data_IF_786313675013
#
_entry.id   IF_786313675013
#
_cell.length_a   1.000
_cell.length_b   1.000
_cell.length_c   1.000
_cell.angle_alpha   90.00
_cell.angle_beta   90.00
_cell.angle_gamma   90.00
#
_symmetry.space_group_name_H-M   'P 1'
#
loop_
_entity.id
_entity.type
_entity.pdbx_description
1 polymer ?
#
# COMPACT_ATOMS: atom_id res chain seq x y z
N UNK A 1 -15.73 26.58 -50.99
CA UNK A 1 -14.16 25.87 -52.24
C UNK A 1 -13.35 26.86 -50.83
N UNK A 2 -12.36 26.32 -49.86
CA UNK A 2 -11.23 26.68 -49.77
C UNK A 2 -11.25 27.91 -48.32
N UNK A 3 -10.67 28.02 -47.85
CA UNK A 3 -10.19 26.73 -46.55
C UNK A 3 -10.05 27.40 -44.88
N UNK A 4 -10.04 26.59 -44.09
CA UNK A 4 -10.06 26.78 -42.79
C UNK A 4 -8.68 27.17 -42.26
N UNK A 5 -8.23 28.09 -41.45
CA UNK A 5 -7.34 28.93 -41.06
C UNK A 5 -7.26 28.05 -39.39
N UNK A 6 -5.83 28.28 -39.23
CA UNK A 6 -5.61 27.53 -37.85
C UNK A 6 -5.51 27.72 -36.91
N UNK A 7 -6.00 27.21 -35.63
CA UNK A 7 -5.96 27.63 -34.37
C UNK A 7 -4.39 26.64 -33.65
N UNK A 8 -3.20 27.49 -33.37
CA UNK A 8 -2.43 27.48 -31.94
C UNK A 8 -3.03 26.54 -30.78
N UNK A 9 -1.85 25.53 -31.38
CA UNK A 9 -2.32 24.64 -29.95
C UNK A 9 -1.76 25.17 -28.36
N UNK A 10 -2.84 26.01 -27.15
CA UNK A 10 -2.60 26.76 -26.26
C UNK A 10 -1.24 25.72 -25.61
N UNK A 11 -0.51 26.26 -24.52
CA UNK A 11 0.31 25.57 -23.40
C UNK A 11 -1.12 24.93 -22.60
N UNK A 12 -0.55 23.79 -22.21
CA UNK A 12 -1.42 22.50 -21.40
C UNK A 12 -0.99 23.18 -19.68
N UNK A 13 -1.42 23.96 -19.70
CA UNK A 13 -1.26 24.69 -17.86
C UNK A 13 -2.38 25.43 -17.59
N UNK A 14 -3.48 25.78 -18.49
CA UNK A 14 -4.71 25.99 -18.15
C UNK A 14 -5.89 24.87 -18.24
N UNK A 15 -6.46 24.13 -17.32
CA UNK A 15 -7.48 23.73 -16.78
C UNK A 15 -7.47 22.21 -15.94
N UNK A 16 -6.90 23.25 -14.75
CA UNK A 16 -6.87 22.47 -13.36
C UNK A 16 -8.28 22.93 -12.90
N UNK A 17 -9.08 22.30 -12.81
CA UNK A 17 -10.73 22.22 -12.32
C UNK A 17 -10.36 21.63 -10.96
N UNK A 18 -10.16 23.07 -9.68
CA UNK A 18 -10.00 22.92 -7.87
C UNK A 18 -11.14 22.02 -7.56
N UNK A 19 -10.83 20.61 -7.85
CA UNK A 19 -11.80 19.53 -7.16
C UNK A 19 -12.04 20.38 -5.96
N UNK A 20 -13.34 19.83 -5.26
CA UNK A 20 -13.34 20.58 -3.86
C UNK A 20 -12.35 19.04 -3.19
N UNK A 21 -11.43 19.90 -2.03
CA UNK A 21 -10.91 18.67 -1.15
C UNK A 21 -12.29 17.55 -0.51
N UNK A 22 -13.34 18.34 -0.36
CA UNK A 22 -14.49 17.04 0.10
C UNK A 22 -14.86 16.19 -0.74
N UNK A 23 -14.72 16.69 -1.95
CA UNK A 23 -14.82 15.48 -3.13
C UNK A 23 -13.90 14.81 -3.33
N UNK A 24 -12.70 14.77 -3.03
CA UNK A 24 -11.11 14.13 -3.49
C UNK A 24 -11.29 13.10 -2.16
N UNK A 25 -11.65 13.84 -0.76
CA UNK A 25 -11.87 13.00 0.39
C UNK A 25 -12.48 11.91 0.30
N UNK A 26 -13.75 12.04 -0.16
CA UNK A 26 -15.36 10.82 0.08
C UNK A 26 -15.01 10.09 -1.22
N UNK A 27 -14.50 10.77 -2.56
CA UNK A 27 -13.92 9.59 -3.79
C UNK A 27 -12.99 8.79 -3.20
N UNK A 28 -12.30 9.36 -2.73
CA UNK A 28 -10.69 8.76 -2.56
C UNK A 28 -11.24 7.36 -1.25
N UNK A 29 -11.88 7.79 -0.34
CA UNK A 29 -12.78 7.06 0.83
C UNK A 29 -13.19 6.06 0.60
N UNK A 30 -14.70 6.40 -0.77
CA UNK A 30 -15.34 5.62 -0.92
C UNK A 30 -14.70 4.16 -1.76
N UNK A 31 -13.72 5.15 -2.64
CA UNK A 31 -13.71 4.17 -3.40
C UNK A 31 -12.09 2.94 -2.83
N UNK A 32 -11.64 3.75 -1.81
CA UNK A 32 -10.61 2.90 -0.59
C UNK A 32 -11.48 2.00 -0.08
N UNK A 33 -12.58 1.97 0.73
CA UNK A 33 -12.92 0.80 0.71
C UNK A 33 -13.66 0.02 0.30
N UNK A 34 -14.52 0.17 -1.52
CA UNK A 34 -14.77 -0.98 -2.54
C UNK A 34 -13.89 -2.02 -2.40
N UNK A 35 -12.71 -1.22 -2.51
CA UNK A 35 -11.50 -1.85 -2.75
C UNK A 35 -10.99 -2.90 -2.25
N UNK A 36 -11.24 -2.44 -0.56
CA UNK A 36 -10.87 -3.44 0.70
C UNK A 36 -11.94 -4.30 1.02
N UNK A 37 -13.45 -4.38 0.57
CA UNK A 37 -14.32 -5.05 0.71
C UNK A 37 -14.25 -6.20 -0.43
N UNK A 38 -13.70 -6.08 -1.65
CA UNK A 38 -13.46 -6.69 -2.31
C UNK A 38 -11.98 -7.82 -2.07
N UNK A 39 -10.83 -7.11 -1.69
CA UNK A 39 -9.76 -7.73 -1.72
C UNK A 39 -8.84 -8.22 -0.16
N UNK A 40 -10.24 -7.65 0.75
CA UNK A 40 -9.31 -7.70 2.51
C UNK A 40 -9.14 -9.40 2.30
N UNK A 41 -9.85 -10.23 2.07
CA UNK A 41 -9.96 -11.60 1.92
C UNK A 41 -8.32 -11.96 1.64
N UNK A 42 -7.60 -11.16 0.40
CA UNK A 42 -6.10 -11.45 -0.09
C UNK A 42 -5.10 -11.33 1.20
N UNK A 43 -5.85 -9.72 1.60
CA UNK A 43 -4.63 -9.32 2.56
C UNK A 43 -4.31 -10.27 4.23
N UNK A 44 -5.81 -10.40 4.24
CA UNK A 44 -5.94 -11.99 5.13
C UNK A 44 -5.10 -12.95 5.17
N UNK A 45 -5.13 -13.43 3.81
CA UNK A 45 -4.74 -14.71 3.44
C UNK A 45 -3.27 -14.50 3.50
N UNK A 46 -2.88 -13.25 3.08
CA UNK A 46 -0.92 -12.74 2.95
C UNK A 46 -0.58 -12.75 4.78
N UNK A 47 -1.36 -12.20 5.20
CA UNK A 47 -0.92 -11.84 6.72
C UNK A 47 -0.63 -13.08 7.75
N UNK A 48 -1.97 -14.15 7.39
CA UNK A 48 -1.72 -15.10 7.83
C UNK A 48 -0.79 -16.42 7.65
N UNK A 49 -0.14 -16.07 5.98
CA UNK A 49 1.51 -17.25 5.89
C UNK A 49 2.03 -16.43 6.53
N UNK A 50 2.12 -14.98 6.33
CA UNK A 50 3.60 -14.07 6.60
C UNK A 50 3.63 -14.18 8.22
N UNK A 51 2.40 -14.84 9.00
CA UNK A 51 2.79 -14.92 10.62
C UNK A 51 3.03 -16.74 11.06
N UNK A 52 3.00 -17.34 9.82
CA UNK A 52 2.88 -18.90 10.09
C UNK A 52 4.69 -19.19 10.13
N UNK A 53 4.75 -19.83 11.26
CA UNK A 53 6.36 -20.34 11.60
C UNK A 53 6.18 -22.04 10.67
N UNK A 54 7.54 -22.15 10.58
CA UNK A 54 7.55 -23.51 9.96
C UNK A 54 7.05 -23.57 8.24
N UNK A 55 7.90 -25.04 7.74
CA UNK A 55 7.15 -25.01 6.26
C UNK A 55 5.66 -25.44 6.32
N UNK A 56 5.10 -25.45 4.92
CA UNK A 56 4.29 -25.38 4.22
C UNK A 56 4.23 -26.86 3.48
N UNK A 57 3.69 -27.92 3.50
CA UNK A 57 4.28 -28.39 2.91
C UNK A 57 3.08 -29.71 2.56
N UNK A 58 1.83 -29.51 2.71
CA UNK A 58 0.87 -29.86 2.33
C UNK A 58 -0.25 -29.31 1.98
N UNK A 59 -1.36 -29.03 1.48
CA UNK A 59 -2.75 -28.59 0.89
C UNK A 59 -3.39 -28.57 2.19
N UNK A 60 -3.61 -29.23 2.95
CA UNK A 60 -4.17 -28.93 4.84
C UNK A 60 -3.76 -28.74 5.67
N UNK A 61 -2.08 -28.54 5.21
CA UNK A 61 -1.42 -27.21 6.26
C UNK A 61 -1.80 -26.06 5.67
N UNK A 62 -2.03 -25.68 4.37
CA UNK A 62 -2.06 -24.08 3.96
C UNK A 62 -3.60 -24.29 4.07
N UNK A 63 -4.78 -25.13 4.29
CA UNK A 63 -5.50 -24.23 4.60
C UNK A 63 -5.78 -24.32 6.16
N UNK A 64 -5.53 -25.26 6.89
CA UNK A 64 -5.13 -24.50 8.51
C UNK A 64 -4.62 -23.21 8.59
N UNK A 65 -3.47 -22.70 7.89
CA UNK A 65 -2.95 -21.21 8.10
C UNK A 65 -3.67 -20.41 7.86
N UNK A 66 -4.72 -20.97 6.15
CA UNK A 66 -5.51 -19.53 5.89
C UNK A 66 -6.42 -19.58 6.83
N UNK A 67 -7.36 -21.08 7.57
CA UNK A 67 -8.32 -20.82 7.87
C UNK A 67 -8.69 -20.65 9.12
N UNK A 68 -7.51 -21.17 10.12
CA UNK A 68 -6.92 -20.87 11.29
C UNK A 68 -8.29 -22.67 12.04
N UNK A 69 -8.78 -22.33 12.64
CA UNK A 69 -9.97 -23.08 13.46
C UNK A 69 -11.15 -23.48 12.41
N UNK A 70 -10.95 -22.40 11.42
CA UNK A 70 -12.64 -22.12 10.72
C UNK A 70 -12.11 -23.30 9.11
N UNK A 71 -10.93 -24.01 9.01
CA UNK A 71 -10.27 -24.93 8.25
C UNK A 71 -11.27 -26.14 8.13
N UNK A 72 -12.19 -26.41 8.59
CA UNK A 72 -13.09 -27.98 8.31
C UNK A 72 -14.70 -27.77 8.16
N UNK A 73 -14.68 -26.26 8.56
CA UNK A 73 -16.06 -25.70 7.80
C UNK A 73 -16.21 -25.37 6.22
N UNK A 74 -18.06 -25.27 6.20
CA UNK A 74 -18.45 -24.86 4.89
C UNK A 74 -17.39 -23.53 4.22
N UNK A 75 -17.53 -23.87 2.49
CA UNK A 75 -16.41 -22.59 1.82
C UNK A 75 -17.25 -21.07 2.71
N UNK A 76 -18.47 -21.26 2.42
CA UNK A 76 -19.44 -19.69 2.75
C UNK A 76 -18.63 -19.20 4.40
N UNK A 77 -18.63 -20.09 5.28
CA UNK A 77 -18.00 -19.62 6.56
C UNK A 77 -16.34 -19.80 6.09
N UNK A 78 -15.77 -20.09 5.57
CA UNK A 78 -14.57 -20.37 5.23
C UNK A 78 -14.31 -18.81 4.42
N UNK A 79 -15.01 -18.30 3.82
CA UNK A 79 -14.74 -17.23 3.37
C UNK A 79 -15.17 -15.58 4.25
N UNK A 80 -16.20 -15.88 5.45
CA UNK A 80 -16.40 -14.66 5.88
C UNK A 80 -15.45 -14.83 7.32
N UNK A 81 -14.73 -16.00 7.59
CA UNK A 81 -13.72 -15.91 8.23
C UNK A 81 -12.23 -14.94 7.91
N UNK A 82 -12.47 -14.56 6.27
CA UNK A 82 -11.25 -13.68 6.06
C UNK A 82 -11.40 -12.44 6.07
N UNK A 83 -12.28 -12.17 6.81
CA UNK A 83 -13.27 -10.50 7.25
C UNK A 83 -12.65 -10.07 8.20
N UNK A 84 -11.72 -10.45 9.24
CA UNK A 84 -11.43 -9.62 10.69
C UNK A 84 -10.69 -8.82 10.62
N UNK A 85 -10.78 -7.63 11.06
CA UNK A 85 -10.68 -6.26 11.08
C UNK A 85 -10.64 -5.32 9.93
N UNK A 86 -11.58 -5.72 8.79
CA UNK A 86 -12.12 -4.89 7.88
C UNK A 86 -12.40 -3.29 8.31
N UNK A 87 -13.15 -2.99 9.30
CA UNK A 87 -13.10 -2.10 9.84
C UNK A 87 -11.95 -1.01 10.38
N UNK A 88 -10.86 -1.75 11.33
CA UNK A 88 -9.73 -1.23 11.18
C UNK A 88 -8.73 -1.17 9.90
N UNK A 89 -9.07 -1.71 9.27
CA UNK A 89 -8.36 -1.76 7.48
C UNK A 89 -8.91 -0.09 7.05
N UNK A 90 -10.32 -0.59 6.91
CA UNK A 90 -11.36 0.97 6.70
C UNK A 90 -10.65 2.11 6.66
N UNK A 91 -10.87 2.30 8.09
CA UNK A 91 -10.13 3.32 9.03
C UNK A 91 -8.33 3.79 8.76
N UNK A 92 -7.46 2.71 8.87
CA UNK A 92 -6.50 2.49 8.53
C UNK A 92 -5.72 3.54 6.78
N UNK A 93 -7.14 2.73 6.11
CA UNK A 93 -6.67 3.29 4.36
C UNK A 93 -6.79 3.92 3.92
N UNK A 94 -8.19 4.88 5.19
CA UNK A 94 -8.78 6.30 4.64
C UNK A 94 -8.03 7.33 5.51
N UNK A 95 -7.11 6.98 6.28
CA UNK A 95 -6.09 7.73 6.81
C UNK A 95 -4.84 8.26 6.48
N UNK A 96 -4.32 7.05 5.69
CA UNK A 96 -3.05 6.28 5.13
C UNK A 96 -3.06 7.03 3.55
N UNK A 97 -4.76 7.68 2.93
CA UNK A 97 -4.74 8.29 1.72
C UNK A 97 -4.25 9.57 1.83
N UNK A 98 -5.21 10.22 3.25
CA UNK A 98 -5.26 11.52 3.54
C UNK A 98 -4.04 11.81 3.67
N UNK A 99 -3.16 11.17 4.75
CA UNK A 99 -1.61 11.51 4.87
C UNK A 99 -0.75 11.33 3.84
N UNK A 100 -0.73 10.89 2.55
CA UNK A 100 -0.18 10.50 1.78
C UNK A 100 -0.68 11.22 0.17
N UNK A 101 -1.75 11.68 -0.09
CA UNK A 101 -2.22 12.73 -1.20
C UNK A 101 -2.04 13.70 -0.35
N UNK A 102 -2.17 14.40 1.18
CA UNK A 102 -2.53 15.83 1.26
C UNK A 102 -0.67 15.83 1.81
N UNK A 103 0.20 15.50 2.33
CA UNK A 103 1.86 15.40 2.29
C UNK A 103 2.35 15.35 1.33
N UNK A 104 2.52 14.27 0.12
CA UNK A 104 3.54 14.20 -0.60
C UNK A 104 3.73 15.26 -1.65
N UNK A 105 2.68 15.92 -1.88
CA UNK A 105 2.90 17.22 -2.49
C UNK A 105 3.93 18.17 -2.23
N UNK A 106 4.23 18.54 -0.66
CA UNK A 106 4.49 19.32 0.04
C UNK A 106 6.32 19.04 -0.29
N UNK A 107 6.23 17.52 0.20
CA UNK A 107 7.57 17.35 0.07
C UNK A 107 8.56 17.42 -1.56
N UNK A 108 7.47 16.82 -2.40
CA UNK A 108 7.85 16.99 -3.68
C UNK A 108 8.22 18.37 -4.13
N UNK A 109 7.50 19.28 -3.84
CA UNK A 109 7.52 20.20 -4.21
C UNK A 109 8.61 21.28 -3.18
N UNK A 110 8.84 21.15 -2.18
CA UNK A 110 10.19 21.12 -1.23
C UNK A 110 11.53 20.89 -1.72
N UNK A 111 11.18 19.02 -2.31
CA UNK A 111 12.85 18.98 -3.14
C UNK A 111 13.09 19.24 -4.72
N UNK A 112 12.01 19.32 -5.05
CA UNK A 112 12.32 19.93 -6.58
C UNK A 112 12.48 21.64 -6.72
N UNK A 113 12.39 22.53 -5.45
CA UNK A 113 12.70 23.96 -5.38
C UNK A 113 13.92 24.07 -4.54
N UNK A 114 14.53 23.00 -3.75
CA UNK A 114 15.83 23.38 -2.93
C UNK A 114 16.61 22.37 -3.72
N UNK A 115 16.22 20.80 -4.43
CA UNK A 115 17.37 20.24 -4.23
C UNK A 115 17.70 19.32 -5.49
N UNK A 116 16.34 20.01 -6.41
CA UNK A 116 16.30 19.57 -8.10
C UNK A 116 17.04 19.42 -9.39
N UNK A 117 18.40 20.94 -9.23
CA UNK A 117 19.28 20.96 -9.76
C UNK A 117 19.89 19.89 -9.69
N UNK A 118 20.41 19.85 -8.28
CA UNK A 118 21.27 18.68 -8.02
C UNK A 118 21.05 17.24 -7.98
N UNK A 119 20.08 16.84 -7.88
CA UNK A 119 19.54 15.35 -8.60
C UNK A 119 19.36 15.47 -10.31
N UNK A 120 19.03 16.71 -11.03
CA UNK A 120 19.66 16.24 -12.39
C UNK A 120 21.06 16.67 -12.71
N UNK A 121 21.58 17.44 -11.86
CA UNK A 121 22.88 16.96 -12.05
C UNK A 121 23.74 15.59 -11.89
N UNK A 122 23.14 15.10 -10.79
CA UNK A 122 23.86 13.60 -10.55
C UNK A 122 23.43 12.39 -11.33
N UNK A 123 22.01 12.55 -11.73
CA UNK A 123 21.34 11.52 -12.76
C UNK A 123 20.79 11.58 -13.58
N UNK A 124 21.07 12.66 -14.21
CA UNK A 124 20.64 13.55 -15.28
C UNK A 124 19.42 13.45 -15.57
N UNK A 125 18.88 14.75 -16.58
CA UNK A 125 17.58 15.19 -16.45
C UNK A 125 16.33 14.58 -16.66
N UNK A 126 16.22 13.33 -17.67
CA UNK A 126 15.28 12.54 -17.11
C UNK A 126 15.18 11.66 -15.75
N UNK A 127 16.27 11.07 -15.19
CA UNK A 127 16.44 9.94 -14.50
C UNK A 127 16.34 10.79 -12.90
N UNK A 128 17.14 12.83 -12.45
CA UNK A 128 16.65 13.12 -11.45
C UNK A 128 15.61 13.42 -10.85
N UNK A 129 14.41 13.73 -12.06
CA UNK A 129 13.20 14.17 -11.57
C UNK A 129 12.66 12.80 -11.07
N UNK A 130 12.57 11.40 -12.13
CA UNK A 130 11.86 9.98 -11.56
C UNK A 130 12.73 9.85 -9.75
N UNK A 131 13.83 9.64 -9.49
CA UNK A 131 14.42 9.56 -8.48
C UNK A 131 14.19 10.53 -7.05
N UNK A 132 14.08 12.20 -7.58
CA UNK A 132 13.24 12.75 -6.75
C UNK A 132 12.03 12.59 -5.97
N UNK A 133 11.45 12.04 -6.71
CA UNK A 133 9.90 11.27 -6.91
C UNK A 133 9.88 10.13 -6.08
N UNK A 134 10.72 9.28 -6.31
CA UNK A 134 10.96 8.50 -5.46
C UNK A 134 11.38 8.67 -4.07
N UNK A 135 12.40 9.23 -3.95
CA UNK A 135 12.82 10.14 -2.25
C UNK A 135 11.30 11.26 -2.09
N UNK A 136 10.69 11.41 -1.86
CA UNK A 136 9.78 12.31 -1.49
C UNK A 136 8.70 11.20 -1.19
N UNK A 137 8.41 9.94 -1.89
CA UNK A 137 7.36 8.94 -1.97
C UNK A 137 8.49 8.09 -0.78
N UNK A 138 9.71 7.96 -0.48
CA UNK A 138 9.81 7.37 0.77
C UNK A 138 10.14 8.19 2.41
N UNK A 139 9.89 9.22 2.00
CA UNK A 139 10.42 10.39 2.93
C UNK A 139 8.58 10.54 3.77
N UNK A 140 7.77 10.58 3.28
CA UNK A 140 6.09 10.47 3.28
C UNK A 140 5.95 8.92 3.50
N UNK A 141 6.98 8.05 3.06
CA UNK A 141 6.35 6.30 3.41
C UNK A 141 7.18 6.42 4.91
N UNK A 142 7.86 6.70 5.69
CA UNK A 142 8.61 6.53 6.76
C UNK A 142 7.46 7.81 7.71
N UNK A 143 6.93 8.33 7.39
CA UNK A 143 5.95 9.19 8.30
C UNK A 143 5.31 8.53 8.24
N UNK A 144 4.35 7.12 7.69
CA UNK A 144 3.29 6.38 7.84
C UNK A 144 3.35 5.79 9.45
N UNK A 145 4.69 6.39 10.50
CA UNK A 145 4.83 5.70 11.51
C UNK A 145 3.56 6.70 11.88
N UNK A 146 3.41 7.73 11.93
CA UNK A 146 2.44 8.28 12.44
C UNK A 146 0.54 7.39 12.75
N UNK A 147 0.35 6.82 11.68
CA UNK A 147 -0.50 6.00 11.22
C UNK A 147 -0.31 4.23 12.01
N UNK A 148 0.55 4.01 12.77
CA UNK A 148 1.46 2.69 13.31
C UNK A 148 0.06 2.21 14.32
N UNK A 149 -0.19 3.27 15.20
CA UNK A 149 -1.64 2.57 16.19
C UNK A 149 -2.63 1.96 15.65
N UNK A 150 -2.88 2.18 14.16
CA UNK A 150 -4.10 1.88 13.88
C UNK A 150 -3.55 0.59 12.79
N UNK A 151 -2.67 0.67 12.11
CA UNK A 151 -2.17 -0.65 11.16
C UNK A 151 -1.68 -1.89 12.37
N UNK A 152 -1.31 -1.53 13.49
CA UNK A 152 -1.43 -2.94 14.48
C UNK A 152 -2.68 -3.63 15.14
N UNK A 153 -3.76 -2.33 15.27
CA UNK A 153 -4.90 -3.07 15.85
C UNK A 153 -5.18 -3.43 14.53
N UNK A 154 -5.18 -3.42 13.35
CA UNK A 154 -5.97 -4.10 11.78
C UNK A 154 -5.27 -5.67 11.92
N UNK A 155 -3.67 -5.55 11.96
CA UNK A 155 -3.22 -6.82 12.12
C UNK A 155 -3.07 -7.76 13.07
N UNK A 156 -3.08 -7.12 14.25
CA UNK A 156 -3.81 -8.08 15.17
C UNK A 156 -4.86 -8.49 15.42
N UNK A 157 -6.22 -8.15 14.84
CA UNK A 157 -7.27 -8.46 14.36
C UNK A 157 -7.83 -9.46 13.43
N UNK A 158 -6.59 -9.33 12.31
CA UNK A 158 -6.81 -10.69 11.30
C UNK A 158 -5.67 -11.70 11.81
N UNK A 159 -4.39 -11.35 12.72
CA UNK A 159 -3.46 -12.52 13.20
C UNK A 159 -3.63 -13.21 14.17
N UNK A 160 -4.56 -12.23 15.22
CA UNK A 160 -5.06 -12.82 16.38
C UNK A 160 -6.01 -12.05 17.31
N UNK A 161 -7.25 -12.20 17.07
CA UNK A 161 -8.36 -11.73 17.25
C UNK A 161 -8.36 -12.17 18.97
N UNK A 162 -8.00 -12.94 19.38
CA UNK A 162 -7.84 -13.22 20.88
C UNK A 162 -6.84 -12.05 21.73
N UNK A 163 -6.04 -11.20 21.10
CA UNK A 163 -5.48 -10.27 21.77
C UNK A 163 -6.60 -9.03 22.01
N UNK A 164 -7.31 -8.94 21.36
CA UNK A 164 -8.49 -7.93 21.85
C UNK A 164 -9.74 -8.41 22.88
N UNK A 165 -9.87 -9.69 23.37
CA UNK A 165 -10.80 -10.48 24.17
C UNK A 165 -11.65 -9.45 25.26
N UNK A 166 -12.44 -8.78 25.67
CA UNK A 166 -12.80 -8.12 26.86
C UNK A 166 -12.39 -6.65 26.73
N UNK A 167 -11.16 -6.10 25.38
CA UNK A 167 -11.19 -5.06 25.81
C UNK A 167 -11.73 -4.13 24.49
N UNK A 168 -12.43 -2.99 24.81
CA UNK A 168 -12.62 -2.35 23.50
C UNK A 168 -11.53 -1.52 23.10
N UNK A 169 -11.40 -0.59 21.83
CA UNK A 169 -10.50 0.25 21.46
C UNK A 169 -9.79 0.97 22.20
N UNK A 170 -10.67 1.62 22.89
CA UNK A 170 -10.50 2.87 23.39
C UNK A 170 -9.36 2.44 24.98
N UNK A 171 -10.22 1.31 25.38
CA UNK A 171 -8.95 0.58 26.40
C UNK A 171 -7.86 -0.13 26.21
N UNK A 172 -7.69 -0.37 25.21
CA UNK A 172 -6.53 -0.84 24.33
C UNK A 172 -5.26 0.46 24.12
N UNK A 173 -6.10 1.54 23.69
CA UNK A 173 -5.98 2.60 22.77
C UNK A 173 -4.58 3.79 24.46
N UNK A 174 -5.48 3.22 25.56
CA UNK A 174 -5.31 3.75 26.64
C UNK A 174 -4.49 3.03 27.55
N UNK A 175 -4.30 1.59 27.82
CA UNK A 175 -3.43 0.71 28.45
C UNK A 175 -1.73 0.34 27.65
N UNK A 176 -2.13 0.36 26.21
CA UNK A 176 -0.88 0.50 25.82
C UNK A 176 -0.03 0.85 24.94
N UNK A 177 -0.96 2.54 25.39
CA UNK A 177 -0.49 3.88 25.06
C UNK A 177 0.91 3.86 23.08
N UNK A 178 1.84 4.14 24.15
CA UNK A 178 3.01 4.40 23.05
C UNK A 178 3.31 2.76 22.44
N UNK A 179 3.46 1.69 23.39
CA UNK A 179 3.66 0.64 23.18
C UNK A 179 2.72 0.31 21.22
N UNK A 180 1.67 1.03 21.51
CA UNK A 180 1.27 0.65 19.91
C UNK A 180 2.14 1.69 18.50
N UNK A 181 3.35 2.14 18.99
CA UNK A 181 4.10 2.71 17.69
C UNK A 181 5.57 0.99 18.29
N UNK A 182 5.41 0.30 18.45
CA UNK A 182 6.46 -0.71 18.62
C UNK A 182 6.11 -1.08 17.22
N UNK A 183 7.65 -1.78 16.60
CA UNK A 183 7.71 -1.79 15.18
C UNK A 183 7.78 -1.10 14.38
N UNK A 184 8.16 0.31 15.12
CA UNK A 184 8.57 1.91 13.93
C UNK A 184 9.20 1.49 13.46
N UNK A 185 10.63 1.42 13.44
CA UNK A 185 11.72 0.81 12.77
C UNK A 185 11.21 0.61 11.58
N UNK A 186 10.98 -0.99 11.89
CA UNK A 186 10.75 -2.01 11.06
C UNK A 186 9.72 -1.57 9.20
N UNK A 187 8.61 -0.21 10.38
CA UNK A 187 7.59 0.33 9.35
C UNK A 187 8.56 1.56 8.27
N UNK A 188 9.59 1.70 8.88
CA UNK A 188 10.29 3.00 8.33
C UNK A 188 11.20 2.24 6.94
N UNK A 189 11.86 1.03 7.71
CA UNK A 189 12.70 0.50 7.16
C UNK A 189 12.36 -0.11 6.10
N UNK A 190 10.26 -0.54 5.74
CA UNK A 190 9.80 -1.18 5.16
C UNK A 190 9.38 -0.06 3.89
N UNK A 191 9.16 1.16 4.50
CA UNK A 191 8.56 1.86 3.17
C UNK A 191 9.24 2.71 2.79
N UNK A 192 10.61 3.25 3.23
CA UNK A 192 11.44 3.63 2.59
C UNK A 192 11.89 3.02 1.17
N UNK A 193 12.30 1.78 1.01
CA UNK A 193 12.69 1.41 0.13
C UNK A 193 11.07 0.47 -0.78
N UNK A 194 10.38 0.33 -0.05
CA UNK A 194 9.22 -0.06 -0.77
C UNK A 194 8.79 1.15 -1.77
N UNK A 195 8.64 2.62 -0.99
CA UNK A 195 8.28 3.64 -1.84
C UNK A 195 9.28 3.80 -2.93
N UNK A 196 10.43 3.77 -2.91
CA UNK A 196 11.40 4.11 -3.97
C UNK A 196 11.38 2.73 -5.04
N UNK A 197 11.18 1.55 -4.44
CA UNK A 197 10.90 0.84 -5.42
C UNK A 197 9.53 0.62 -6.56
N UNK A 198 8.99 1.37 -6.02
CA UNK A 198 7.40 1.27 -6.12
C UNK A 198 7.47 2.60 -7.91
N UNK A 199 8.22 3.56 -7.11
CA UNK A 199 8.38 4.72 -8.20
C UNK A 199 9.50 4.50 -9.07
N UNK A 200 10.78 4.12 -9.20
CA UNK A 200 11.91 3.51 -9.51
C UNK A 200 11.26 2.38 -10.65
N UNK A 201 9.85 1.33 -10.02
CA UNK A 201 9.69 0.07 -10.81
C UNK A 201 9.15 0.94 -12.48
N UNK A 202 8.26 1.91 -12.05
CA UNK A 202 6.92 2.18 -12.56
C UNK A 202 7.88 3.37 -13.70
N UNK A 203 9.42 4.45 -13.64
CA UNK A 203 10.04 4.52 -14.04
C UNK A 203 10.69 4.20 -14.93
N UNK A 204 11.45 2.81 -14.43
CA UNK A 204 12.04 1.92 -15.34
C UNK A 204 11.23 1.49 -16.36
N UNK A 205 9.87 0.79 -16.23
CA UNK A 205 8.80 0.17 -17.24
C UNK A 205 8.86 1.83 -18.00
N UNK A 206 8.71 3.20 -17.80
CA UNK A 206 8.36 3.79 -18.97
C UNK A 206 9.61 4.46 -19.94
N UNK A 207 10.41 4.55 -18.96
CA UNK A 207 11.50 5.10 -19.56
C UNK A 207 12.10 3.89 -20.59
N UNK A 208 12.23 2.54 -20.38
CA UNK A 208 13.14 1.59 -20.47
C UNK A 208 12.69 0.70 -21.88
N UNK A 209 11.22 0.31 -20.78
CA UNK A 209 10.08 -0.59 -22.02
C UNK A 209 9.28 0.12 -22.90
N UNK A 210 9.33 1.28 -22.10
CA UNK A 210 8.15 1.67 -23.90
C UNK A 210 8.77 3.33 -24.22
N UNK A 211 9.99 3.87 -23.95
CA UNK A 211 11.17 4.54 -24.51
C UNK A 211 10.84 6.15 -24.45
N UNK A 212 9.82 6.22 -23.23
CA UNK A 212 9.03 7.48 -23.12
C UNK A 212 10.33 8.33 -22.49
N UNK A 213 10.39 9.70 -22.86
CA UNK A 213 11.02 10.90 -22.78
C UNK A 213 10.29 11.60 -21.57
N UNK A 214 8.96 12.01 -21.63
CA UNK A 214 8.05 12.40 -20.90
C UNK A 214 6.76 11.86 -20.03
N UNK A 215 7.03 11.35 -19.28
CA UNK A 215 6.07 10.19 -18.44
C UNK A 215 5.08 10.91 -18.41
N UNK A 216 4.39 12.38 -18.79
CA UNK A 216 3.24 12.76 -18.71
C UNK A 216 2.56 12.22 -20.10
N UNK A 217 3.22 11.99 -21.06
CA UNK A 217 2.82 11.65 -22.07
C UNK A 217 2.50 10.42 -22.33
N UNK A 218 2.54 9.46 -21.34
CA UNK A 218 2.29 7.79 -21.16
C UNK A 218 0.68 7.76 -21.64
N UNK A 219 0.47 7.13 -22.46
CA UNK A 219 -1.01 6.32 -22.33
C UNK A 219 -1.76 5.68 -21.29
N UNK A 220 -2.65 5.76 -21.19
CA UNK A 220 -3.04 4.91 -20.01
C UNK A 220 -2.56 3.20 -20.21
N UNK A 221 -2.45 2.71 -21.05
CA UNK A 221 -1.89 1.06 -21.16
C UNK A 221 -0.69 1.65 -20.75
N UNK A 222 0.35 2.40 -21.12
CA UNK A 222 1.85 2.64 -20.43
C UNK A 222 1.45 2.97 -19.21
N UNK A 223 0.79 3.60 -18.40
CA UNK A 223 0.44 4.20 -17.28
C UNK A 223 0.29 2.95 -16.38
N UNK A 224 -0.57 1.82 -16.89
CA UNK A 224 -1.51 0.72 -16.17
C UNK A 224 -0.39 -0.22 -15.93
N UNK A 225 0.47 -0.22 -17.05
CA UNK A 225 1.76 -1.67 -16.99
C UNK A 225 2.50 -1.14 -16.00
N UNK A 226 3.17 0.22 -15.84
CA UNK A 226 4.18 0.59 -15.41
C UNK A 226 3.42 0.50 -13.97
N UNK A 227 2.70 1.30 -13.81
CA UNK A 227 1.99 0.74 -12.69
C UNK A 227 2.29 -0.62 -11.88
N UNK A 228 1.41 -1.72 -12.16
CA UNK A 228 1.94 -2.89 -11.91
C UNK A 228 3.37 -3.43 -12.19
N UNK A 229 3.99 -3.10 -12.81
CA UNK A 229 5.91 -3.04 -12.25
C UNK A 229 6.28 -2.22 -11.13
N UNK A 230 5.66 -1.22 -10.83
CA UNK A 230 6.20 -0.61 -10.05
C UNK A 230 5.65 -0.82 -8.40
N UNK A 231 4.34 -1.61 -8.27
CA UNK A 231 3.65 -2.23 -7.05
C UNK A 231 4.38 -3.45 -6.85
N UNK A 232 4.73 -4.09 -8.16
CA UNK A 232 5.14 -5.59 -7.92
C UNK A 232 6.99 -5.61 -7.69
N UNK A 233 7.25 -4.73 -8.25
CA UNK A 233 8.99 -4.46 -7.34
C UNK A 233 9.16 -3.70 -6.31
N UNK A 234 7.83 -2.66 -5.30
CA UNK A 234 7.98 -2.45 -4.09
C UNK A 234 7.48 -3.98 -3.23
N UNK A 235 6.48 -4.87 -3.81
CA UNK A 235 6.32 -5.55 -2.96
C UNK A 235 7.25 -6.79 -3.21
N UNK A 236 8.46 -6.69 -3.47
CA UNK A 236 9.21 -7.35 -3.49
C UNK A 236 10.28 -7.48 -2.66
N UNK A 237 10.64 -5.72 -2.76
CA UNK A 237 12.04 -5.59 -2.30
C UNK A 237 10.99 -5.50 -0.71
N UNK A 238 9.81 -5.08 -0.26
CA UNK A 238 9.30 -4.89 0.82
C UNK A 238 9.09 -6.22 1.54
N UNK A 239 8.61 -7.22 0.91
CA UNK A 239 8.43 -7.98 1.34
C UNK A 239 9.12 -9.09 3.15
N UNK A 240 10.74 -9.08 2.87
CA UNK A 240 11.03 -9.56 3.58
C UNK A 240 10.97 -8.64 5.28
N UNK A 241 10.86 -7.03 4.98
CA UNK A 241 10.56 -6.30 6.56
C UNK A 241 8.86 -6.73 6.85
N UNK A 242 8.15 -6.89 5.56
CA UNK A 242 6.60 -7.29 5.66
C UNK A 242 6.74 -8.66 6.89
N UNK A 243 7.32 -9.32 5.91
CA UNK A 243 6.92 -10.25 7.37
C UNK A 243 7.68 -10.14 8.53
N UNK A 244 8.88 -9.81 8.85
CA UNK A 244 9.27 -9.38 9.58
C UNK A 244 8.40 -8.37 10.66
N UNK A 245 8.04 -7.06 10.53
CA UNK A 245 7.04 -6.65 10.86
C UNK A 245 5.37 -7.26 11.17
N UNK A 246 4.77 -7.76 10.29
CA UNK A 246 4.04 -8.98 10.72
C UNK A 246 4.12 -9.75 12.02
N UNK A 247 5.55 -10.47 12.05
CA UNK A 247 5.64 -11.34 13.45
C UNK A 247 6.04 -10.33 14.57
N UNK A 248 6.64 -10.07 14.20
CA UNK A 248 6.57 -8.86 15.08
C UNK A 248 5.22 -8.16 16.36
N UNK A 249 4.48 -7.78 15.43
CA UNK A 249 3.00 -7.19 15.64
C UNK A 249 1.88 -8.27 16.06
N UNK A 250 2.44 -9.46 15.49
CA UNK A 250 1.32 -10.66 15.78
C UNK A 250 1.70 -11.39 17.30
N UNK A 251 3.12 -10.77 17.67
CA UNK A 251 3.18 -11.24 19.48
C UNK A 251 2.45 -10.71 20.38
N UNK A 252 1.95 -11.17 21.47
CA UNK A 252 1.17 -10.38 22.60
C UNK A 252 1.75 -9.11 23.24
N UNK A 253 0.99 -8.50 23.53
CA UNK A 253 1.58 -7.58 23.96
C UNK A 253 2.48 -7.31 25.15
N UNK A 254 1.90 -8.37 25.85
CA UNK A 254 3.02 -9.08 27.52
C UNK A 254 4.04 -9.61 27.12
N UNK A 255 4.42 -10.13 26.14
CA UNK A 255 5.30 -10.92 25.52
C UNK A 255 5.81 -10.57 24.32
N UNK A 256 6.67 -9.18 24.39
CA UNK A 256 7.50 -8.81 23.16
C UNK A 256 8.89 -9.72 23.20
N UNK A 257 8.58 -9.48 21.68
CA UNK A 257 10.26 -10.46 21.12
C UNK A 257 11.09 -9.31 20.16
N UNK A 258 12.54 -9.32 20.13
CA UNK A 258 13.12 -8.17 19.12
C UNK A 258 13.01 -8.85 17.85
N UNK A 259 12.88 -7.59 17.47
CA UNK A 259 12.88 -8.08 16.14
C UNK A 259 14.34 -8.97 15.58
N UNK A 260 15.12 -8.97 16.02
CA UNK A 260 16.73 -9.68 15.60
C UNK A 260 16.57 -10.72 15.90
N UNK A 261 15.41 -11.03 17.31
CA UNK A 261 15.82 -12.34 17.76
C UNK A 261 14.56 -13.50 16.76
N UNK A 262 13.75 -12.76 16.19
CA UNK A 262 12.80 -13.22 14.95
C UNK A 262 13.39 -13.12 14.00
N UNK A 263 14.56 -12.42 13.13
CA UNK A 263 14.99 -12.72 12.11
C UNK A 263 16.03 -13.88 12.25
N UNK A 264 16.69 -14.04 13.58
CA UNK A 264 17.81 -15.32 13.88
C UNK A 264 16.85 -16.18 13.80
N UNK A 265 15.86 -16.48 14.72
CA UNK A 265 14.71 -17.85 14.80
C UNK A 265 14.45 -17.97 12.90
N UNK A 266 14.15 -17.33 11.85
CA UNK A 266 13.59 -17.47 10.77
C UNK A 266 14.86 -17.96 9.97
N UNK A 267 16.03 -17.56 9.79
CA UNK A 267 17.02 -18.18 9.63
C UNK A 267 17.36 -19.36 9.73
N UNK A 268 17.69 -19.74 11.06
CA UNK A 268 17.57 -20.89 11.31
C UNK A 268 17.25 -22.02 10.96
N UNK A 269 15.57 -21.39 11.34
CA UNK A 269 14.48 -22.86 11.79
C UNK A 269 13.75 -23.21 10.29
N UNK A 270 13.54 -21.60 9.36
CA UNK A 270 13.13 -21.77 8.46
C UNK A 270 13.41 -21.60 6.90
N UNK A 271 14.65 -21.22 7.23
CA UNK A 271 15.53 -20.47 6.11
C UNK A 271 15.39 -19.41 5.35
N UNK A 272 15.59 -18.83 4.08
CA UNK A 272 15.88 -17.09 3.63
C UNK A 272 14.01 -17.52 2.69
N UNK A 273 13.86 -18.04 2.19
CA UNK A 273 12.25 -18.15 1.83
C UNK A 273 11.28 -17.61 2.72
N UNK A 274 11.23 -18.15 4.19
CA UNK A 274 10.74 -17.44 4.76
C UNK A 274 10.20 -15.88 4.99
N UNK A 275 11.33 -15.11 4.43
CA UNK A 275 10.77 -13.80 4.72
C UNK A 275 10.07 -13.20 3.34
N UNK A 276 9.69 -14.58 2.28
CA UNK A 276 8.47 -13.79 1.68
C UNK A 276 7.52 -14.40 1.27
N UNK A 277 7.19 -15.15 2.52
CA UNK A 277 5.75 -15.26 2.96
C UNK A 277 4.86 -14.85 2.93
N UNK A 278 3.75 -15.02 1.55
CA UNK A 278 2.58 -14.24 1.40
C UNK A 278 3.12 -13.20 0.71
N UNK A 279 4.16 -13.50 -0.53
CA UNK A 279 4.03 -12.76 -1.26
C UNK A 279 3.24 -12.86 -2.78
N UNK A 280 3.45 -13.96 -2.83
CA UNK A 280 2.34 -14.46 -4.03
C UNK A 280 0.91 -14.41 -4.19
N UNK A 281 0.03 -14.01 -2.95
CA UNK A 281 -1.66 -13.76 -2.84
C UNK A 281 -1.16 -12.40 -3.75
N UNK A 282 0.09 -11.70 -2.76
CA UNK A 282 -0.27 -10.30 -3.09
C UNK A 282 0.20 -9.83 -4.42
N UNK A 283 0.95 -10.21 -5.14
CA UNK A 283 1.57 -10.54 -6.38
C UNK A 283 0.23 -10.60 -7.70
N UNK A 284 -0.26 -12.00 -7.20
CA UNK A 284 -1.08 -12.52 -7.92
C UNK A 284 -2.44 -11.14 -8.19
N UNK A 285 -3.14 -10.15 -7.01
CA UNK A 285 -4.21 -9.35 -7.22
C UNK A 285 -3.54 -8.25 -7.13
N UNK A 286 -1.78 -7.97 -7.28
CA UNK A 286 -1.65 -6.52 -8.05
C UNK A 286 -2.55 -5.85 -9.15
N UNK A 287 -2.44 -6.52 -10.44
CA UNK A 287 -3.10 -6.39 -11.66
C UNK A 287 -4.54 -6.33 -11.33
N UNK A 288 -4.97 -7.54 -11.02
CA UNK A 288 -6.66 -7.33 -10.72
C UNK A 288 -7.29 -5.82 -9.88
N UNK A 289 -6.52 -5.90 -8.52
CA UNK A 289 -7.21 -4.67 -7.49
C UNK A 289 -6.94 -3.62 -8.21
N UNK A 290 -5.76 -2.99 -9.01
CA UNK A 290 -5.49 -1.81 -9.74
C UNK A 290 -7.05 -1.60 -10.78
N UNK A 291 -7.02 -2.96 -11.76
CA UNK A 291 -8.67 -2.99 -12.82
C UNK A 291 -9.47 -2.54 -11.88
N UNK A 292 -9.53 -2.77 -10.63
CA UNK A 292 -11.23 -2.79 -10.01
C UNK A 292 -10.55 -1.62 -9.53
N UNK A 293 -9.75 -0.90 -9.11
CA UNK A 293 -9.62 0.52 -8.78
C UNK A 293 -9.83 1.54 -9.91
N UNK A 294 -9.38 1.41 -11.02
CA UNK A 294 -9.47 1.97 -12.12
C UNK A 294 -10.79 2.21 -12.70
N UNK A 295 -11.33 1.38 -12.08
CA UNK A 295 -12.76 0.59 -13.07
C UNK A 295 -13.80 1.66 -11.95
N UNK A 296 -13.63 1.37 -10.50
CA UNK A 296 -14.65 2.32 -9.71
C UNK A 296 -13.93 3.97 -9.61
N UNK A 297 -12.36 4.63 -10.20
CA UNK A 297 -12.12 5.78 -10.31
C UNK A 297 -13.12 5.97 -11.65
N UNK A 298 -13.40 5.68 -12.67
CA UNK A 298 -14.01 5.45 -13.74
C UNK A 298 -15.69 5.91 -13.56
N UNK A 299 -16.24 4.96 -12.49
CA UNK A 299 -17.84 5.24 -12.42
C UNK A 299 -18.25 6.27 -11.23
N UNK A 300 -17.29 6.13 -10.08
CA UNK A 300 -17.69 6.85 -9.15
C UNK A 300 -16.91 8.58 -9.28
N UNK A 301 -15.65 8.99 -9.84
CA UNK A 301 -15.88 10.56 -9.91
C UNK A 301 -16.68 11.17 -10.96
N UNK A 302 -17.37 10.64 -12.00
CA UNK A 302 -18.28 11.09 -12.93
C UNK A 302 -19.48 11.37 -12.20
N UNK A 303 -19.95 10.32 -11.45
CA UNK A 303 -21.87 9.91 -10.33
C UNK A 303 -21.32 11.34 -9.42
N UNK A 304 -19.79 11.70 -8.93
CA UNK A 304 -20.06 12.21 -7.69
C UNK A 304 -19.78 14.32 -8.26
N UNK A 305 -19.37 14.04 -9.10
CA UNK A 305 -19.17 15.57 -9.87
C UNK A 305 -20.64 15.42 -10.48
N UNK A 306 -21.59 15.01 -10.88
CA UNK A 306 -22.89 15.08 -11.55
C UNK A 306 -23.38 14.95 -9.70
N UNK A 307 -23.56 14.36 -8.82
CA UNK A 307 -24.13 14.48 -7.63
C UNK A 307 -24.10 15.75 -6.81
N UNK A 308 -22.61 16.54 -6.58
CA UNK A 308 -22.29 17.87 -6.38
C UNK A 308 -21.78 19.21 -6.91
N UNK A 309 -22.43 19.22 -8.62
CA UNK A 309 -23.07 20.39 -9.25
C UNK A 309 -24.57 20.57 -9.35
N UNK A 310 -25.21 19.60 -8.51
CA UNK A 310 -26.53 19.81 -8.60
C UNK A 310 -27.40 20.58 -6.78
N UNK A 311 -25.69 20.78 -6.28
CA UNK A 311 -26.49 21.68 -5.01
C UNK A 311 -25.42 22.94 -5.40
#
# INVERSE_FOLDING_TARGET
>A
MSPAAALSPGSASKDYKKESTAARILGSGSAGIAELAVFHPVDTIAKRLMSNQGKIESVAKLNQVIFKDKASVSAGKKFFSLFPGLGYAAGYKVLQRVYKYGGQPFVRDYLSKNHGTAFDNTFGPKTGKAMMHSLAGSIIGIGEIVLLPLDVLKIKRQTNPEAFRGRGVVRIVKDEGFGLYRGWQWTAARNAPGSFALFGGSAFTKGYMFGLTDYNKASWYQNFIASIAGASASLVVSAPLDVIKTRIQNRNFDNPESGFRIVSSMMKNEGITSFFKGLTPKLLMTGPKLVFSFWLAQTLIPAFDIAFSKN
#
